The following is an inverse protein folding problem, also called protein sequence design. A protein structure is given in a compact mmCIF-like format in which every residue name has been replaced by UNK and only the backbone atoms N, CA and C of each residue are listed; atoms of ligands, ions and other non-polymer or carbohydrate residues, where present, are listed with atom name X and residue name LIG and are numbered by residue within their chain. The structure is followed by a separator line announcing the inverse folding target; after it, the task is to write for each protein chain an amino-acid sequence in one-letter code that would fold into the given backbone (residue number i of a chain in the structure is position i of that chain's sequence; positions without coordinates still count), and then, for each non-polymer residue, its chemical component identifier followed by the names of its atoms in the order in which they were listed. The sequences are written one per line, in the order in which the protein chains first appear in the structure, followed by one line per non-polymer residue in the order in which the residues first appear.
data_IF_775247802219
#
_entry.id   IF_775247802219
#
_cell.length_a   1.000
_cell.length_b   1.000
_cell.length_c   1.000
_cell.angle_alpha   90.00
_cell.angle_beta   90.00
_cell.angle_gamma   90.00
#
_symmetry.space_group_name_H-M   'P 1'
#
loop_
_entity.id
_entity.type
_entity.pdbx_description
1 polymer ?
#
# COMPACT_ATOMS: atom_id res chain seq x y z
N UNK A 1 -4.74 18.57 -7.84
CA UNK A 1 -4.72 18.60 -6.71
C UNK A 1 -4.65 16.55 -6.22
N UNK A 2 -3.39 16.90 -4.80
CA UNK A 2 -3.01 15.48 -4.49
C UNK A 2 -3.21 15.75 -3.14
N UNK A 3 -3.42 14.54 -2.79
CA UNK A 3 -3.25 14.10 -1.11
C UNK A 3 -1.61 13.24 -0.81
N UNK A 4 -1.31 13.89 0.16
CA UNK A 4 -0.55 12.54 0.75
C UNK A 4 -0.56 12.11 2.00
N UNK A 5 -0.83 10.81 2.29
CA UNK A 5 -1.36 10.16 3.48
C UNK A 5 -0.20 9.27 3.49
N UNK A 6 0.11 9.30 4.80
CA UNK A 6 1.16 8.55 5.24
C UNK A 6 0.58 7.73 6.93
N UNK A 7 1.31 6.90 7.37
CA UNK A 7 0.91 6.36 8.69
C UNK A 7 1.64 7.32 9.47
N UNK A 8 1.13 7.63 10.73
CA UNK A 8 1.65 8.56 11.51
C UNK A 8 2.85 7.93 12.59
N UNK A 9 3.25 6.89 12.80
CA UNK A 9 4.19 6.10 13.21
C UNK A 9 5.30 6.48 12.04
N UNK A 10 4.75 6.55 11.16
CA UNK A 10 6.24 6.54 9.94
C UNK A 10 6.84 7.81 10.05
N UNK A 11 8.07 7.97 10.94
CA UNK A 11 8.69 9.22 10.73
C UNK A 11 9.58 9.75 10.15
N UNK A 12 9.65 9.09 8.32
CA UNK A 12 10.40 8.98 7.28
C UNK A 12 9.43 9.56 6.46
N UNK A 13 7.85 9.66 6.44
CA UNK A 13 7.11 9.97 5.45
C UNK A 13 7.04 11.71 5.22
N UNK A 14 7.37 12.21 4.98
CA UNK A 14 7.64 13.83 4.38
C UNK A 14 7.54 14.08 2.96
N UNK A 15 5.74 15.28 2.87
CA UNK A 15 6.13 15.46 1.66
C UNK A 15 7.36 15.69 0.89
N UNK A 16 7.87 15.08 -0.48
CA UNK A 16 8.49 15.46 -1.42
C UNK A 16 7.73 16.06 -2.86
N UNK A 17 8.47 17.35 -3.34
CA UNK A 17 8.08 18.22 -4.23
C UNK A 17 8.58 17.31 -5.44
N UNK A 18 9.44 16.86 -5.71
CA UNK A 18 9.75 16.32 -6.71
C UNK A 18 9.13 15.11 -7.13
N UNK A 19 8.73 13.73 -6.22
CA UNK A 19 7.61 13.00 -6.47
C UNK A 19 6.12 13.77 -6.41
N UNK A 20 6.07 14.87 -6.06
CA UNK A 20 4.36 15.61 -6.59
C UNK A 20 4.60 16.34 -7.65
N UNK A 21 5.94 16.85 -8.22
CA UNK A 21 5.86 17.22 -9.53
C UNK A 21 5.92 16.23 -10.45
N UNK A 22 6.54 15.45 -10.40
CA UNK A 22 6.37 13.88 -11.36
C UNK A 22 4.60 13.42 -11.73
N UNK A 23 3.85 13.15 -10.92
CA UNK A 23 2.71 13.07 -10.88
C UNK A 23 1.77 13.90 -11.59
N UNK A 24 2.02 15.26 -10.85
CA UNK A 24 1.18 16.60 -11.94
C UNK A 24 1.58 16.20 -13.39
N UNK A 25 3.26 16.33 -13.74
CA UNK A 25 3.41 16.20 -15.12
C UNK A 25 2.96 15.18 -15.82
N UNK A 26 2.90 13.83 -15.31
CA UNK A 26 2.00 12.57 -16.02
C UNK A 26 0.99 12.48 -15.94
N UNK A 27 0.37 12.93 -15.21
CA UNK A 27 -1.19 12.54 -14.48
C UNK A 27 -1.36 11.15 -14.50
N UNK A 28 -0.03 10.91 -13.10
CA UNK A 28 -0.79 9.70 -12.60
C UNK A 28 -1.77 10.09 -11.34
N UNK A 29 -3.12 9.14 -11.31
CA UNK A 29 -3.91 9.16 -10.70
C UNK A 29 -3.98 8.24 -8.89
N UNK A 30 -2.66 7.85 -8.72
CA UNK A 30 -2.19 7.08 -7.79
C UNK A 30 -0.33 6.69 -8.16
N UNK A 31 0.01 6.81 -6.67
CA UNK A 31 1.10 6.33 -6.52
C UNK A 31 1.27 5.68 -5.19
N UNK A 32 2.06 4.66 -5.19
CA UNK A 32 2.63 4.31 -4.14
C UNK A 32 3.70 3.99 -3.78
N UNK A 33 4.54 4.86 -2.66
CA UNK A 33 5.87 4.85 -2.18
C UNK A 33 6.72 3.07 -2.42
N UNK A 34 7.50 2.62 -2.74
CA UNK A 34 8.30 1.37 -2.15
C UNK A 34 9.32 1.91 -1.99
N UNK A 35 9.88 0.59 -1.27
CA UNK A 35 11.55 0.42 -0.90
C UNK A 35 12.17 -0.77 -0.70
N UNK A 36 12.97 -1.09 -0.83
CA UNK A 36 14.01 -2.26 -1.21
C UNK A 36 13.44 -3.05 0.58
N UNK A 37 13.32 -4.18 -0.01
CA UNK A 37 12.60 -5.46 0.74
C UNK A 37 13.64 -5.87 1.49
N UNK A 38 13.42 -5.87 2.98
CA UNK A 38 14.78 -6.62 3.91
C UNK A 38 13.94 -7.65 4.55
N UNK A 39 14.93 -8.89 5.30
CA UNK A 39 14.61 -9.63 6.02
C UNK A 39 13.21 -8.87 7.25
N UNK A 40 13.48 -7.71 8.11
CA UNK A 40 12.63 -7.50 8.59
C UNK A 40 10.81 -6.92 8.25
N UNK A 41 11.19 -7.01 7.07
CA UNK A 41 9.89 -6.63 6.42
C UNK A 41 8.57 -8.37 6.00
N UNK A 42 8.83 -8.83 7.24
CA UNK A 42 7.92 -10.22 7.13
C UNK A 42 6.58 -9.76 7.37
N UNK A 43 5.71 -8.87 7.17
CA UNK A 43 4.27 -7.78 7.60
C UNK A 43 4.42 -7.20 6.74
N UNK A 44 3.32 -7.21 5.25
CA UNK A 44 2.72 -6.28 4.60
C UNK A 44 2.89 -6.56 3.01
N UNK A 45 2.34 -5.88 2.51
CA UNK A 45 2.17 -6.08 0.96
C UNK A 45 3.27 -5.45 0.19
N UNK A 46 3.56 -6.00 -0.96
CA UNK A 46 4.50 -5.59 -2.53
C UNK A 46 3.30 -5.40 -3.58
N UNK A 47 4.38 -4.54 -4.45
CA UNK A 47 3.21 -4.25 -5.79
C UNK A 47 3.49 -5.44 -6.89
N UNK A 48 2.57 -5.75 -7.15
CA UNK A 48 2.66 -6.83 -8.22
C UNK A 48 2.46 -6.01 -9.66
N UNK A 49 2.67 -6.57 -10.92
CA UNK A 49 1.48 -6.28 -12.06
C UNK A 49 0.70 -8.24 -12.12
N UNK A 50 -0.73 -7.10 -12.44
CA UNK A 50 -1.13 -8.57 -12.55
C UNK A 50 -2.55 -7.93 -13.33
N UNK A 51 -3.01 -8.93 -14.64
CA UNK A 51 -3.40 -8.52 -15.72
C UNK A 51 -3.39 -7.00 -16.55
N UNK A 52 -2.06 -6.60 -16.14
CA UNK A 52 -1.70 -5.12 -16.95
C UNK A 52 -1.95 -4.08 -16.33
N UNK A 53 -2.67 -4.02 -14.63
CA UNK A 53 -2.52 -3.13 -13.59
C UNK A 53 -1.91 -3.58 -12.43
N UNK A 54 -1.00 -2.73 -12.07
CA UNK A 54 -1.13 -2.52 -10.81
C UNK A 54 -1.58 -2.62 -9.82
N UNK A 55 -1.32 -3.57 -8.81
CA UNK A 55 -2.04 -4.34 -7.75
C UNK A 55 -1.18 -4.26 -6.61
N UNK A 56 -1.80 -4.58 -5.01
CA UNK A 56 -1.04 -4.47 -3.78
C UNK A 56 -1.69 -5.78 -3.53
N UNK A 57 -0.03 -6.52 -3.37
CA UNK A 57 -0.22 -7.82 -2.85
C UNK A 57 -0.55 -8.28 -1.40
N UNK A 58 -0.96 -8.48 -1.01
CA UNK A 58 -0.87 -8.34 0.57
C UNK A 58 -0.85 -10.32 1.59
N UNK A 59 0.29 -10.17 2.45
CA UNK A 59 0.40 -11.63 3.07
C UNK A 59 -0.95 -12.64 3.13
N UNK A 60 -1.72 -11.63 3.45
CA UNK A 60 -3.39 -12.18 3.64
C UNK A 60 -4.12 -12.90 2.87
N UNK A 61 -3.54 -12.39 1.63
CA UNK A 61 -4.17 -13.03 0.04
C UNK A 61 -3.72 -14.22 -0.36
N UNK A 62 -2.02 -14.84 0.11
CA UNK A 62 -1.41 -15.34 -0.42
C UNK A 62 -2.02 -16.71 0.78
N UNK A 63 -1.71 -18.17 -0.49
CA UNK A 63 -2.34 -19.04 0.18
C UNK A 63 -1.13 -19.92 1.06
N UNK A 64 -1.14 -20.52 1.69
CA UNK A 64 0.17 -20.65 2.84
C UNK A 64 0.99 -21.20 2.19
N UNK A 65 0.95 -22.24 1.16
CA UNK A 65 2.10 -23.09 0.48
C UNK A 65 2.63 -22.25 -0.23
N UNK A 66 2.76 -20.95 -0.62
CA UNK A 66 3.19 -19.98 -1.33
C UNK A 66 3.58 -18.77 -0.39
N UNK A 67 3.22 -18.73 0.37
CA UNK A 67 4.25 -17.90 1.94
C UNK A 67 5.60 -17.47 1.88
N UNK A 68 6.45 -18.88 1.72
CA UNK A 68 7.73 -18.78 2.13
C UNK A 68 8.16 -17.98 0.74
N UNK A 69 7.52 -18.33 -0.67
CA UNK A 69 8.26 -17.72 -1.92
C UNK A 69 7.59 -15.70 -1.39
N UNK A 70 6.53 -15.53 -0.85
CA UNK A 70 5.95 -14.11 -0.45
C UNK A 70 7.05 -13.68 0.46
N UNK A 71 7.71 -14.37 1.36
CA UNK A 71 8.66 -13.96 2.15
C UNK A 71 9.82 -13.70 1.49
N UNK A 72 10.09 -14.65 0.50
CA UNK A 72 11.21 -14.26 0.00
C UNK A 72 11.74 -12.83 -1.03
N UNK A 73 13.18 -12.24 -0.32
CA UNK A 73 13.26 -10.84 -1.26
C UNK A 73 14.06 -11.42 -2.32
N UNK A 74 14.36 -12.64 -2.97
CA UNK A 74 14.78 -12.59 -4.19
C UNK A 74 13.91 -12.56 -5.44
N UNK A 75 12.76 -13.01 -4.44
CA UNK A 75 11.23 -12.79 -5.47
C UNK A 75 10.64 -11.82 -5.56
N UNK A 76 10.42 -10.94 -4.43
CA UNK A 76 9.74 -9.94 -4.23
C UNK A 76 10.65 -8.93 -3.83
N UNK A 77 11.42 -8.41 -4.51
CA UNK A 77 12.53 -7.18 -4.08
C UNK A 77 11.99 -5.96 -3.10
N UNK A 78 10.52 -5.34 -3.31
CA UNK A 78 10.22 -4.17 -3.12
C UNK A 78 8.92 -4.41 -2.12
N UNK A 79 8.87 -3.12 -1.15
CA UNK A 79 7.74 -3.31 -0.06
C UNK A 79 6.90 -1.93 0.24
N UNK A 80 5.34 -2.38 0.11
CA UNK A 80 5.14 -0.80 0.19
C UNK A 80 4.97 -0.32 1.85
N UNK A 81 5.64 0.82 1.50
CA UNK A 81 6.14 1.99 2.70
C UNK A 81 4.41 2.74 3.42
N UNK A 82 3.48 2.12 2.87
CA UNK A 82 2.04 3.22 3.03
C UNK A 82 2.46 4.40 2.86
N UNK A 83 3.22 4.72 2.10
CA UNK A 83 3.26 6.63 1.80
C UNK A 83 2.51 6.72 0.62
N UNK A 84 1.67 7.24 0.10
CA UNK A 84 0.69 7.48 -1.00
C UNK A 84 0.26 8.81 -0.97
N UNK A 85 0.34 9.06 -2.89
CA UNK A 85 -0.25 10.07 -3.60
C UNK A 85 -1.42 9.59 -4.13
N UNK A 86 -2.40 10.65 -3.62
CA UNK A 86 -3.95 10.18 -4.59
C UNK A 86 -4.35 11.65 -5.34
N UNK A 87 -5.12 11.60 -6.33
CA UNK A 87 -5.02 12.62 -7.05
C UNK A 87 -6.82 12.72 -6.88
N UNK A 88 -7.29 14.15 -6.29
CA UNK A 88 -8.11 14.80 -5.37
C UNK A 88 -9.55 13.67 -6.47
N UNK A 89 -9.70 14.65 -7.59
CA UNK A 89 -10.56 14.38 -8.80
C UNK A 89 -10.81 12.74 -9.16
N UNK A 90 -9.39 11.69 -8.92
CA UNK A 90 -9.98 10.93 -9.17
C UNK A 90 -10.22 10.10 -7.82
N UNK A 91 -10.41 10.50 -6.63
CA UNK A 91 -11.14 9.93 -5.93
C UNK A 91 -12.43 10.35 -5.74
N UNK A 92 -12.77 11.48 -6.04
CA UNK A 92 -14.29 12.07 -6.08
C UNK A 92 -15.04 11.30 -7.48
N UNK A 93 -14.29 11.12 -8.47
CA UNK A 93 -14.97 10.62 -10.09
C UNK A 93 -15.25 9.22 -9.13
N UNK A 94 -14.05 8.29 -8.80
CA UNK A 94 -14.79 6.71 -8.29
C UNK A 94 -15.50 6.55 -7.33
N UNK A 95 -15.97 7.63 -6.25
CA UNK A 95 -16.74 7.64 -5.08
C UNK A 95 -18.00 7.88 -5.46
N UNK A 96 -18.45 8.88 -6.91
CA UNK A 96 -19.35 9.04 -7.57
C UNK A 96 -19.75 8.44 -8.08
N UNK A 97 -18.91 7.39 -8.87
CA UNK A 97 -19.40 6.01 -9.54
C UNK A 97 -19.68 4.94 -9.21
N UNK A 98 -19.69 4.68 -7.82
CA UNK A 98 -19.17 3.54 -6.66
C UNK A 98 -18.24 2.48 -6.88
N UNK A 99 -17.10 3.28 -7.52
CA UNK A 99 -16.41 2.20 -8.53
C UNK A 99 -15.34 1.22 -7.40
N UNK A 100 -15.01 1.91 -6.18
CA UNK A 100 -14.00 1.46 -4.74
C UNK A 100 -14.77 0.30 -4.50
N UNK A 101 -14.73 -0.98 -5.39
CA UNK A 101 -14.90 -2.27 -4.67
C UNK A 101 -14.13 -2.78 -3.86
N UNK A 102 -13.45 -2.77 -2.96
CA UNK A 102 -12.57 -2.62 -1.92
C UNK A 102 -12.55 -4.72 -1.94
N UNK A 103 -11.54 -4.92 -1.41
CA UNK A 103 -11.28 -6.21 -1.05
C UNK A 103 -11.70 -6.21 0.44
N UNK A 104 -12.46 -7.14 1.25
CA UNK A 104 -12.61 -7.38 2.48
C UNK A 104 -11.68 -8.46 3.19
N UNK A 105 -10.90 -7.78 3.85
CA UNK A 105 -9.88 -8.24 4.68
C UNK A 105 -10.16 -8.69 6.11
N UNK A 106 -10.91 -10.06 6.38
CA UNK A 106 -11.16 -10.91 7.17
C UNK A 106 -9.38 -10.56 8.93
N UNK A 107 -10.21 -9.99 9.79
CA UNK A 107 -8.99 -10.02 10.71
C UNK A 107 -9.90 -10.57 12.01
N UNK A 108 -9.50 -12.63 12.34
CA UNK A 108 -10.20 -12.77 13.45
C UNK A 108 -9.40 -12.21 14.88
N UNK A 109 -10.12 -11.67 16.00
CA UNK A 109 -9.84 -10.94 17.03
C UNK A 109 -10.68 -11.70 18.10
N UNK A 110 -10.07 -11.50 19.22
CA UNK A 110 -10.71 -11.77 20.42
C UNK A 110 -11.00 -10.16 21.55
N UNK A 111 -12.13 -9.81 21.47
CA UNK A 111 -12.16 -8.67 22.71
C UNK A 111 -13.09 -9.17 24.12
N UNK A 112 -12.85 -9.08 25.05
CA UNK A 112 -12.79 -9.60 26.42
C UNK A 112 -13.45 -10.92 26.34
N UNK A 113 -12.47 -12.23 26.16
CA UNK A 113 -13.03 -13.37 26.06
C UNK A 113 -13.65 -14.31 24.78
N UNK A 114 -14.52 -12.53 23.51
CA UNK A 114 -15.42 -12.95 22.78
C UNK A 114 -14.89 -13.22 21.81
N UNK A 115 -14.40 -14.02 20.68
CA UNK A 115 -14.07 -14.05 19.28
C UNK A 115 -15.06 -13.96 18.28
N UNK A 116 -14.48 -12.64 17.31
CA UNK A 116 -15.19 -11.28 17.13
C UNK A 116 -14.41 -11.45 15.49
N UNK A 117 -15.02 -11.11 14.40
CA UNK A 117 -14.27 -11.15 12.93
C UNK A 117 -14.45 -9.24 12.78
N UNK A 118 -13.18 -9.07 12.67
CA UNK A 118 -12.96 -7.54 12.24
C UNK A 118 -12.93 -7.38 10.45
N UNK A 119 -13.54 -6.86 9.93
CA UNK A 119 -13.41 -6.22 8.72
C UNK A 119 -12.96 -5.34 8.47
N UNK A 120 -11.90 -5.02 7.54
CA UNK A 120 -10.88 -4.13 7.27
C UNK A 120 -11.02 -4.11 5.49
N UNK A 121 -10.35 -3.26 5.02
CA UNK A 121 -9.94 -2.57 3.46
C UNK A 121 -8.52 -1.86 4.22
N UNK A 122 -7.85 -2.36 2.96
CA UNK A 122 -6.52 -1.16 2.84
C UNK A 122 -6.44 -0.13 2.03
N UNK A 123 -6.02 1.07 2.38
CA UNK A 123 -5.79 1.85 1.44
C UNK A 123 -5.22 1.48 0.01
N UNK A 124 -3.99 0.93 0.36
CA UNK A 124 -2.87 0.69 -0.95
C UNK A 124 -3.56 -0.25 -1.72
N UNK A 125 -4.76 -1.41 -1.36
CA UNK A 125 -5.23 -2.31 -2.47
C UNK A 125 -5.77 -1.38 -3.32
N UNK A 126 -6.33 0.15 -3.03
CA UNK A 126 -7.32 1.08 -4.33
C UNK A 126 -6.32 1.39 -5.59
N UNK A 127 -5.29 1.01 -5.43
CA UNK A 127 -4.20 1.14 -6.46
C UNK A 127 -4.91 0.40 -7.78
N UNK A 128 -5.75 -0.09 -7.94
CA UNK A 128 -6.29 -1.18 -8.74
C UNK A 128 -7.04 -0.07 -9.63
N UNK A 129 -7.65 0.55 -8.83
CA UNK A 129 -9.37 1.42 -9.54
C UNK A 129 -8.45 2.29 -9.95
N UNK A 130 -7.63 3.12 -9.95
CA UNK A 130 -7.18 4.27 -10.60
C UNK A 130 -6.24 4.16 -11.37
N UNK A 131 -6.46 5.33 -12.62
CA UNK A 131 -5.72 5.32 -13.87
C UNK A 131 -4.54 5.66 -13.69
N UNK A 132 -3.34 4.97 -14.48
CA UNK A 132 -1.84 5.82 -14.20
C UNK A 132 -1.20 5.45 -13.20
N UNK A 133 -1.90 4.33 -12.36
CA UNK A 133 -1.16 4.06 -11.23
C UNK A 133 0.61 3.68 -11.36
N UNK A 134 0.73 4.13 -10.35
CA UNK A 134 2.61 3.49 -10.24
C UNK A 134 2.84 3.46 -8.75
N UNK A 135 4.25 2.43 -8.92
CA UNK A 135 4.98 2.83 -7.80
C UNK A 135 6.13 3.58 -7.91
N UNK A 136 6.55 4.34 -6.78
CA UNK A 136 7.84 4.66 -7.23
C UNK A 136 9.21 4.13 -6.05
N UNK A 137 10.35 4.00 -6.31
CA UNK A 137 11.35 3.24 -5.26
C UNK A 137 11.92 4.63 -4.49
N UNK A 138 12.31 4.60 -3.28
CA UNK A 138 12.59 5.24 -2.53
C UNK A 138 13.14 4.93 -1.53
N UNK A 139 14.36 6.35 -1.21
CA UNK A 139 15.25 5.40 -0.38
C UNK A 139 14.34 5.10 1.25
N UNK A 140 14.84 3.81 1.55
CA UNK A 140 14.69 3.23 3.23
C UNK A 140 14.10 4.56 4.10
N UNK A 141 14.92 5.43 4.22
CA UNK A 141 15.28 6.72 4.98
C UNK A 141 13.70 7.24 4.95
N UNK A 142 12.81 7.30 3.86
CA UNK A 142 11.70 6.99 3.78
C UNK A 142 10.42 6.51 4.60
N UNK A 143 10.60 5.31 5.00
CA UNK A 143 10.16 4.44 5.86
C UNK A 143 10.89 3.78 6.96
N UNK A 144 10.65 4.99 8.06
CA UNK A 144 11.23 4.40 9.55
C UNK A 144 9.49 4.55 10.61
N UNK A 145 9.54 2.94 10.39
CA UNK A 145 7.93 2.92 11.11
C UNK A 145 8.34 2.93 12.78
N UNK A 146 7.76 3.44 13.98
CA UNK A 146 8.06 3.12 14.97
C UNK A 146 6.60 2.43 15.72
N UNK A 147 6.65 0.73 15.91
CA UNK A 147 5.95 0.02 16.29
C UNK A 147 5.76 -0.75 17.61
N UNK A 148 6.65 -0.66 18.32
CA UNK A 148 7.06 -1.42 19.76
C UNK A 148 8.15 0.00 20.49
N UNK A 149 7.94 0.13 21.48
CA UNK A 149 8.65 0.18 22.60
C UNK A 149 9.92 -1.10 23.13
N UNK A 150 10.75 -0.27 23.03
CA UNK A 150 11.87 -1.38 23.25
C UNK A 150 11.61 -2.33 24.43
#
# INVERSE_FOLDING_TARGET
EYVFVANSDNLGAVVDLKILNHLIQNKNEYCMEVTPKTLADVKGGTLISYEGRVQLLEIAQVPDEHVNEFKSIEKFKIFNTNNLWVNLKAVKRLVEADALKMEIIPNPKEVDGVKVLQLETAAGAAIRFFDKAIGINVPRSRFLPVKQLQ
#
